data_IF_794614390823
#
_entry.id   IF_794614390823
#
_cell.length_a   1.000
_cell.length_b   1.000
_cell.length_c   1.000
_cell.angle_alpha   90.00
_cell.angle_beta   90.00
_cell.angle_gamma   90.00
#
_symmetry.space_group_name_H-M   'P 1'
#
loop_
_entity.id
_entity.type
_entity.pdbx_description
1 polymer ?
#
# COMPACT_ATOMS: atom_id res chain seq x y z
N UNK A 1 12.04 -15.26 4.57
CA UNK A 1 10.88 -15.91 4.54
C UNK A 1 10.12 -14.49 3.64
N UNK A 2 9.89 -14.82 2.62
CA UNK A 2 9.05 -13.93 1.77
C UNK A 2 7.46 -13.67 2.02
N UNK A 3 7.37 -12.84 2.34
CA UNK A 3 5.45 -12.58 2.54
C UNK A 3 5.24 -12.00 1.09
N UNK A 4 4.50 -12.86 0.53
CA UNK A 4 3.98 -12.73 -0.57
C UNK A 4 2.39 -12.62 0.04
N UNK A 5 2.33 -11.36 -0.55
CA UNK A 5 0.92 -10.77 -0.41
C UNK A 5 0.09 -10.98 -1.61
N UNK A 6 -0.71 -12.20 -1.88
CA UNK A 6 -1.11 -12.61 -3.49
C UNK A 6 -2.18 -11.02 -3.49
N UNK A 7 -2.02 -10.37 -4.38
CA UNK A 7 -2.28 -9.30 -4.76
C UNK A 7 -1.78 -8.96 -6.22
N UNK A 8 -1.93 -9.80 -7.44
CA UNK A 8 -1.90 -9.96 -8.74
C UNK A 8 -0.16 -9.72 -9.06
N UNK A 9 0.59 -10.25 -8.39
CA UNK A 9 2.58 -9.84 -8.43
C UNK A 9 2.94 -9.96 -6.93
N UNK A 10 4.22 -10.00 -6.42
CA UNK A 10 5.18 -9.65 -5.66
C UNK A 10 5.22 -7.88 -5.17
N UNK A 11 4.43 -7.84 -4.06
CA UNK A 11 4.69 -6.55 -3.27
C UNK A 11 5.77 -6.43 -2.38
N UNK A 12 6.78 -5.40 -2.42
CA UNK A 12 7.61 -5.29 -1.35
C UNK A 12 7.28 -4.67 -0.35
N UNK A 13 7.42 -5.30 0.80
CA UNK A 13 6.96 -4.85 1.64
C UNK A 13 8.18 -4.88 2.87
N UNK A 14 7.99 -3.41 3.56
CA UNK A 14 9.93 -3.53 4.11
C UNK A 14 9.14 -2.57 5.72
N UNK A 15 9.81 -2.41 6.51
CA UNK A 15 9.86 -1.97 8.03
C UNK A 15 8.53 -2.33 9.08
N UNK A 16 7.92 -0.80 9.39
CA UNK A 16 7.16 -1.34 10.63
C UNK A 16 6.19 -2.53 9.53
N UNK A 17 5.29 -2.29 8.63
CA UNK A 17 4.50 -3.10 7.59
C UNK A 17 4.70 -4.94 7.61
N UNK A 18 6.33 -5.06 7.59
CA UNK A 18 6.48 -6.21 7.60
C UNK A 18 6.39 -6.57 9.06
N UNK A 19 6.67 -6.10 10.00
CA UNK A 19 6.94 -6.41 11.47
C UNK A 19 5.07 -6.73 11.92
N UNK A 20 4.42 -5.62 11.04
CA UNK A 20 3.23 -6.14 11.61
C UNK A 20 2.84 -7.41 10.63
N UNK A 21 2.67 -7.29 9.90
CA UNK A 21 2.48 -8.99 8.81
C UNK A 21 3.20 -9.87 9.38
N UNK A 22 4.15 -9.72 9.74
CA UNK A 22 5.33 -11.25 10.46
C UNK A 22 4.31 -11.26 11.56
N UNK A 23 3.81 -10.60 12.69
CA UNK A 23 3.49 -10.88 13.87
C UNK A 23 1.63 -11.40 13.86
N UNK A 24 0.87 -10.53 12.68
CA UNK A 24 0.03 -10.99 12.09
C UNK A 24 -0.11 -12.83 12.17
N UNK A 25 0.89 -12.74 11.19
CA UNK A 25 1.38 -14.01 10.51
C UNK A 25 1.55 -15.21 11.47
N UNK A 26 2.06 -14.74 12.48
CA UNK A 26 2.56 -15.71 13.33
C UNK A 26 1.43 -16.78 13.60
N UNK A 27 1.89 -17.93 13.56
CA UNK A 27 0.75 -19.10 14.28
C UNK A 27 -0.27 -19.45 13.34
N UNK A 28 -0.34 -18.48 11.87
CA UNK A 28 -1.37 -18.89 10.70
C UNK A 28 -1.07 -20.29 10.19
N UNK A 29 -1.87 -20.86 9.57
CA UNK A 29 -1.61 -22.04 8.12
C UNK A 29 -1.38 -21.55 7.20
N UNK A 30 -1.00 -21.86 5.74
CA UNK A 30 -0.76 -21.33 4.87
C UNK A 30 -2.57 -21.15 4.17
N UNK A 31 -3.10 -22.19 4.36
CA UNK A 31 -4.52 -21.86 4.10
C UNK A 31 -5.52 -20.80 4.69
N UNK A 32 -4.63 -19.65 6.21
CA UNK A 32 -6.01 -19.11 6.60
C UNK A 32 -5.60 -17.78 5.90
N UNK A 33 -6.68 -17.06 6.13
CA UNK A 33 -6.85 -15.38 5.60
C UNK A 33 -6.30 -14.64 6.59
N UNK A 34 -5.21 -14.17 6.51
CA UNK A 34 -4.52 -12.54 7.02
C UNK A 34 -5.73 -11.92 8.14
N UNK A 35 -6.48 -11.69 7.10
CA UNK A 35 -7.45 -10.40 7.68
C UNK A 35 -8.71 -11.28 7.69
N UNK A 36 -8.84 -12.92 8.24
CA UNK A 36 -10.55 -13.69 8.71
C UNK A 36 -11.10 -12.46 9.93
N UNK A 37 -12.21 -12.52 9.45
CA UNK A 37 -13.32 -11.85 10.43
C UNK A 37 -13.34 -10.29 10.10
N UNK A 38 -12.27 -9.42 9.13
CA UNK A 38 -12.74 -8.28 9.14
C UNK A 38 -13.75 -7.92 8.18
N UNK A 39 -14.54 -6.63 8.28
CA UNK A 39 -15.43 -6.12 7.30
C UNK A 39 -14.84 -5.58 6.21
N UNK A 40 -15.57 -5.17 5.12
CA UNK A 40 -14.84 -3.99 4.13
C UNK A 40 -15.05 -2.98 4.80
N UNK A 41 -15.66 -2.57 5.46
CA UNK A 41 -16.41 -1.29 6.36
C UNK A 41 -15.12 -0.83 7.28
N UNK A 42 -14.40 -1.93 7.99
CA UNK A 42 -13.24 -1.89 9.04
C UNK A 42 -12.73 -0.62 9.20
N UNK A 43 -11.84 -0.49 7.90
CA UNK A 43 -11.43 0.69 8.18
C UNK A 43 -12.12 2.05 7.96
N UNK A 44 -13.79 2.45 7.57
CA UNK A 44 -14.93 3.18 7.74
C UNK A 44 -14.88 3.82 9.72
N UNK A 45 -15.76 2.31 10.07
CA UNK A 45 -15.76 2.21 11.44
C UNK A 45 -14.70 2.67 12.24
N UNK A 46 -13.59 2.46 12.07
CA UNK A 46 -12.15 2.94 12.70
C UNK A 46 -11.90 4.46 12.29
N UNK A 47 -12.12 4.78 11.19
CA UNK A 47 -11.86 6.52 11.27
C UNK A 47 -13.41 7.25 12.05
N UNK A 48 -14.76 6.58 11.65
CA UNK A 48 -15.55 7.01 12.53
C UNK A 48 -15.70 6.98 14.14
N UNK A 49 -15.21 6.43 14.67
CA UNK A 49 -14.43 6.18 15.56
C UNK A 49 -13.62 7.05 16.90
N UNK A 50 -13.03 7.78 15.20
CA UNK A 50 -11.72 8.61 15.53
C UNK A 50 -12.10 10.08 15.46
N UNK A 51 -13.28 10.35 14.54
CA UNK A 51 -14.44 11.10 15.10
C UNK A 51 -13.93 11.90 13.24
N UNK A 52 -13.45 11.40 12.51
CA UNK A 52 -13.26 11.40 11.14
C UNK A 52 -14.77 11.16 10.41
N UNK A 53 -15.27 12.12 9.38
CA UNK A 53 -16.48 11.29 8.70
C UNK A 53 -16.06 10.98 7.49
N UNK A 54 -16.40 9.93 6.87
CA UNK A 54 -16.40 9.91 5.82
C UNK A 54 -15.14 9.22 4.68
N UNK A 55 -14.34 8.60 5.64
CA UNK A 55 -13.04 8.25 4.94
C UNK A 55 -12.76 6.08 4.85
N UNK A 56 -12.98 5.44 3.58
CA UNK A 56 -12.96 4.61 3.75
C UNK A 56 -11.29 4.00 2.86
N UNK A 57 -11.36 2.80 2.37
CA UNK A 57 -9.73 1.80 1.99
C UNK A 57 -9.41 2.70 0.90
N UNK A 58 -10.61 3.42 0.10
CA UNK A 58 -10.10 3.76 -1.15
C UNK A 58 -9.15 5.38 -0.84
N UNK A 59 -10.01 5.83 -0.15
CA UNK A 59 -8.84 6.90 0.42
C UNK A 59 -7.38 6.44 0.94
N UNK A 60 -7.19 5.75 1.86
CA UNK A 60 -6.05 5.40 2.13
C UNK A 60 -4.86 4.87 0.64
N UNK A 61 -5.60 4.15 -0.47
CA UNK A 61 -5.30 4.39 -2.03
C UNK A 61 -4.76 5.61 -2.51
N UNK A 62 -5.59 6.44 -2.45
CA UNK A 62 -4.99 7.93 -2.86
C UNK A 62 -4.24 8.41 -2.13
N UNK A 63 -4.22 8.03 -0.45
CA UNK A 63 -2.90 8.47 -0.22
C UNK A 63 -1.55 8.11 -0.67
N UNK A 64 -1.34 7.08 -0.99
CA UNK A 64 -0.15 6.11 -1.39
C UNK A 64 0.14 6.81 -2.79
N UNK A 65 -0.69 7.14 -3.65
CA UNK A 65 -0.65 7.83 -4.54
C UNK A 65 0.00 9.29 -4.59
N UNK A 66 -1.24 9.70 -3.95
CA UNK A 66 -0.73 11.33 -3.68
C UNK A 66 0.82 11.72 -3.26
N UNK A 67 1.23 10.92 -1.95
CA UNK A 67 2.35 11.01 -1.23
C UNK A 67 3.38 10.72 -2.67
N UNK A 68 3.46 9.69 -3.14
CA UNK A 68 3.97 9.12 -3.96
C UNK A 68 4.53 10.06 -5.20
N UNK A 69 3.11 10.86 -6.02
CA UNK A 69 3.20 11.55 -6.67
C UNK A 69 4.04 12.86 -6.05
N UNK A 70 3.77 13.25 -5.16
CA UNK A 70 4.69 14.52 -4.15
C UNK A 70 6.23 13.78 -3.98
N UNK A 71 6.28 13.01 -4.16
CA UNK A 71 7.71 12.59 -4.40
C UNK A 71 8.15 12.32 -5.69
N UNK A 72 7.68 12.61 -6.64
CA UNK A 72 8.04 12.48 -8.28
C UNK A 72 8.45 11.34 -8.51
N UNK A 73 7.88 10.21 -8.20
CA UNK A 73 7.08 9.25 -8.63
C UNK A 73 6.48 8.77 -9.98
N UNK A 74 7.02 8.44 -10.62
CA UNK A 74 6.60 8.13 -12.21
C UNK A 74 5.12 7.65 -12.21
N UNK A 75 4.29 8.25 -13.31
CA UNK A 75 3.12 8.08 -13.32
C UNK A 75 2.95 5.95 -13.77
N UNK A 76 3.77 5.66 -13.97
CA UNK A 76 3.87 4.16 -14.55
C UNK A 76 4.14 3.48 -13.86
N UNK A 77 5.18 3.88 -12.73
CA UNK A 77 5.22 3.21 -11.72
C UNK A 77 3.91 3.08 -10.55
N UNK A 78 3.64 4.50 -10.39
CA UNK A 78 2.41 4.35 -9.07
C UNK A 78 1.12 3.51 -9.86
N UNK A 79 1.23 3.73 -10.88
CA UNK A 79 -0.13 2.71 -11.56
C UNK A 79 0.04 1.37 -11.48
N UNK A 80 1.42 1.04 -11.32
CA UNK A 80 2.17 -0.55 -10.94
C UNK A 80 1.87 -1.13 -10.12
N UNK A 81 2.51 0.10 -9.08
CA UNK A 81 1.86 0.17 -7.09
C UNK A 81 0.36 -0.78 -7.13
N UNK A 82 -0.33 0.49 -7.81
CA UNK A 82 -1.57 0.24 -7.49
C UNK A 82 -2.15 -0.93 -8.55
N UNK A 83 -1.58 -1.37 -9.09
CA UNK A 83 -2.12 -2.51 -10.15
C UNK A 83 -3.15 -1.46 -10.96
N UNK A 84 -3.27 -0.21 -11.41
CA UNK A 84 -4.08 0.43 -12.35
C UNK A 84 -3.87 0.34 -14.16
N UNK A 85 -4.52 -0.13 -14.70
CA UNK A 85 -4.65 -0.34 -15.75
C UNK A 85 -3.59 1.02 -17.02
N UNK A 86 -2.23 0.87 -17.33
CA UNK A 86 -2.07 1.84 -18.31
C UNK A 86 -3.05 2.85 -19.01
N UNK A 87 -3.61 4.26 -19.09
CA UNK A 87 -4.41 4.78 -19.91
C UNK A 87 -4.09 4.54 -21.42
N UNK A 88 -5.09 4.98 -21.71
CA UNK A 88 -5.80 4.75 -23.42
C UNK A 88 -4.90 5.04 -24.05
N UNK A 89 -4.33 6.10 -23.90
CA UNK A 89 -3.38 6.58 -24.69
C UNK A 89 -1.82 6.22 -24.78
N UNK A 90 -1.78 5.61 -23.80
CA UNK A 90 -0.02 5.25 -23.38
C UNK A 90 0.01 3.74 -23.94
N UNK A 91 0.69 3.81 -25.25
CA UNK A 91 0.72 2.66 -26.20
C UNK A 91 2.08 1.93 -26.01
N UNK A 92 3.17 2.55 -25.31
CA UNK A 92 4.14 2.09 -25.01
C UNK A 92 3.65 1.33 -23.52
N UNK A 93 3.66 1.66 -22.60
CA UNK A 93 2.67 0.50 -21.17
C UNK A 93 2.05 -0.24 -21.56
N UNK A 94 1.14 -0.30 -22.64
CA UNK A 94 0.26 -1.36 -23.31
C UNK A 94 0.96 -2.54 -24.15
N UNK A 95 1.85 -2.32 -24.55
CA UNK A 95 2.32 -3.26 -25.62
C UNK A 95 3.29 -3.34 -25.88
N UNK A 96 4.61 -2.74 -25.08
CA UNK A 96 6.07 -2.55 -25.34
C UNK A 96 6.78 -2.97 -23.71
N UNK A 97 6.23 -2.22 -22.92
CA UNK A 97 7.09 -2.16 -21.31
C UNK A 97 5.75 -2.42 -20.61
N UNK A 98 6.13 -3.54 -19.22
CA UNK A 98 5.70 -4.29 -18.38
C UNK A 98 6.58 -4.01 -17.25
N UNK A 99 6.11 -2.82 -16.39
CA UNK A 99 6.58 -3.01 -14.92
C UNK A 99 6.86 -4.21 -14.02
N UNK A 100 7.75 -5.40 -13.72
CA UNK A 100 7.67 -5.83 -13.18
C UNK A 100 7.75 -5.37 -11.69
N UNK A 101 7.44 -6.70 -10.51
CA UNK A 101 7.07 -6.41 -9.29
C UNK A 101 8.81 -5.20 -8.35
N UNK A 102 9.89 -6.00 -9.17
CA UNK A 102 11.52 -5.19 -8.90
C UNK A 102 11.52 -3.41 -9.59
N UNK A 103 10.80 -3.26 -10.52
CA UNK A 103 10.74 -2.48 -11.48
C UNK A 103 10.32 -1.17 -10.27
N UNK A 104 9.19 -1.58 -9.36
CA UNK A 104 8.63 -0.55 -8.21
C UNK A 104 8.65 -1.21 -6.82
N UNK A 105 9.64 -2.33 -6.76
CA UNK A 105 10.07 -2.47 -5.17
C UNK A 105 10.92 -1.23 -4.53
N UNK A 106 11.83 0.02 -5.32
CA UNK A 106 12.34 0.84 -4.55
C UNK A 106 11.61 1.98 -4.26
N UNK A 107 10.53 2.37 -5.22
CA UNK A 107 10.02 3.65 -4.90
C UNK A 107 8.84 3.40 -4.51
N UNK A 108 8.11 1.80 -4.14
CA UNK A 108 7.33 1.67 -2.85
C UNK A 108 7.94 1.66 -1.77
N UNK A 109 9.33 1.29 -1.41
CA UNK A 109 9.83 1.41 -0.30
C UNK A 109 10.46 2.80 0.21
N UNK A 110 10.34 3.72 -0.78
CA UNK A 110 10.11 5.26 -0.28
C UNK A 110 9.11 5.34 -0.22
N UNK A 111 8.28 5.10 -0.76
CA UNK A 111 6.53 5.76 0.00
C UNK A 111 6.63 5.26 1.54
N UNK A 112 6.32 3.73 1.73
CA UNK A 112 6.55 3.16 2.37
C UNK A 112 7.36 4.01 3.52
N UNK A 113 8.60 4.44 3.30
CA UNK A 113 8.80 5.37 4.55
C UNK A 113 9.01 6.51 4.78
N UNK A 114 8.68 7.74 3.83
CA UNK A 114 7.75 8.39 3.77
C UNK A 114 6.44 8.69 4.72
N UNK A 115 5.79 7.97 4.52
CA UNK A 115 4.30 7.55 4.87
C UNK A 115 4.35 6.99 6.55
N UNK A 116 5.50 6.59 6.91
CA UNK A 116 6.19 5.95 7.88
C UNK A 116 6.65 7.08 9.10
N UNK A 117 7.17 7.92 8.19
CA UNK A 117 7.83 9.34 8.85
C UNK A 117 6.75 10.47 9.53
N UNK A 118 5.59 10.33 8.33
CA UNK A 118 4.74 11.27 8.43
C UNK A 118 3.57 10.96 9.77
N UNK A 119 3.87 9.73 9.42
CA UNK A 119 2.43 9.38 10.82
C UNK A 119 3.49 9.14 12.24
N UNK A 120 4.71 8.81 11.79
CA UNK A 120 5.71 8.73 13.38
C UNK A 120 6.08 10.14 13.97
N UNK A 121 6.12 11.34 12.94
CA UNK A 121 6.03 13.18 13.31
C UNK A 121 4.85 13.35 13.69
N UNK A 122 3.99 12.56 13.83
CA UNK A 122 2.29 13.02 14.46
C UNK A 122 1.92 12.20 15.74
N UNK A 123 3.02 11.54 15.81
CA UNK A 123 2.83 11.20 17.44
C UNK A 123 3.62 11.39 18.40
N UNK A 124 4.52 12.43 18.34
CA UNK A 124 5.41 13.04 19.00
C UNK A 124 4.51 14.61 19.29
N UNK A 125 3.72 15.04 18.84
CA UNK A 125 3.18 16.85 19.12
C UNK A 125 1.81 16.17 19.47
N UNK A 126 1.62 15.14 20.76
CA UNK A 126 0.69 15.03 22.02
C UNK A 126 1.21 15.77 23.17
N UNK A 127 1.17 16.73 23.49
CA UNK A 127 1.75 16.89 24.85
C UNK A 127 0.83 17.65 25.95
#
# INVERSE_FOLDING_TARGET
>A
MKATVYLHGEVHIIGYMWDILGRRCKGLDPEQRLFDGLSADHVTEMAQRAGTPDFTLHDLRKLIASVGARMGIGDAQLRRILGHAPKRGDVLHRHYVELSAKDVADPLTSIQREITDLVGAGLVHDH
#
